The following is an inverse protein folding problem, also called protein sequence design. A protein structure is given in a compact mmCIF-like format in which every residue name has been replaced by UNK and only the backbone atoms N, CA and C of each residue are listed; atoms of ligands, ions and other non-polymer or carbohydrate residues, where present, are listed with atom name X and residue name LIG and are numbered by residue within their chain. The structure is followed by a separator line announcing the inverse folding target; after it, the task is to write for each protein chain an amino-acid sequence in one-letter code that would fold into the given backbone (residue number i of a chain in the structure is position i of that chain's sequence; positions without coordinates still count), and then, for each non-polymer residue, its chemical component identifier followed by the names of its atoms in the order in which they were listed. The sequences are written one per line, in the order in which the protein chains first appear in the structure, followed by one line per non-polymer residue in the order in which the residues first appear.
data_IF_532309278278
#
_entry.id   IF_532309278278
#
_cell.length_a   1.000
_cell.length_b   1.000
_cell.length_c   1.000
_cell.angle_alpha   90.00
_cell.angle_beta   90.00
_cell.angle_gamma   90.00
#
_symmetry.space_group_name_H-M   'P 1'
#
loop_
_entity.id
_entity.type
_entity.pdbx_description
1 polymer ?
#
# COMPACT_ATOMS: atom_id res chain seq x y z
N UNK A 1 10.31 -8.57 1.41
CA UNK A 1 10.37 -7.85 0.99
C UNK A 1 10.20 -6.97 1.21
N UNK A 2 10.95 -6.41 1.53
CA UNK A 2 11.20 -5.84 1.31
C UNK A 2 10.64 -4.74 0.12
N UNK A 3 10.08 -4.86 -0.33
CA UNK A 3 10.04 -4.25 -1.30
C UNK A 3 10.42 -2.84 -1.23
N UNK A 4 9.93 -2.62 -0.83
CA UNK A 4 9.87 -0.91 -0.86
C UNK A 4 11.14 -0.42 -0.97
N UNK A 5 11.82 -1.34 -0.86
CA UNK A 5 13.28 -1.25 -0.53
C UNK A 5 13.61 -0.27 -0.95
N UNK A 6 13.62 0.04 -2.27
CA UNK A 6 14.34 0.77 -3.29
C UNK A 6 13.85 1.51 -3.13
N UNK A 7 13.52 2.04 -3.45
CA UNK A 7 12.90 3.26 -3.98
C UNK A 7 13.59 3.64 -4.27
N UNK A 8 14.48 4.09 -4.26
CA UNK A 8 15.69 5.00 -4.95
C UNK A 8 14.67 5.80 -5.78
N UNK A 9 14.35 5.59 -6.21
CA UNK A 9 13.67 6.45 -7.45
C UNK A 9 12.80 7.00 -7.04
N UNK A 10 12.46 7.19 -5.89
CA UNK A 10 11.42 7.69 -5.21
C UNK A 10 11.26 9.31 -5.45
N UNK A 11 11.71 10.04 -5.94
CA UNK A 11 11.95 10.62 -5.95
C UNK A 11 10.54 11.75 -5.77
N UNK A 12 10.44 12.48 -5.80
CA UNK A 12 9.28 13.10 -6.08
C UNK A 12 8.09 12.99 -4.64
N UNK A 13 8.84 12.01 -4.08
CA UNK A 13 7.51 12.04 -3.03
C UNK A 13 6.30 11.34 -3.33
N UNK A 14 6.53 10.49 -4.06
CA UNK A 14 5.24 9.60 -4.31
C UNK A 14 5.59 8.32 -4.09
N UNK A 15 5.84 8.27 -2.72
CA UNK A 15 6.99 6.62 -2.45
C UNK A 15 5.45 6.15 -1.65
N UNK A 16 5.38 4.82 -2.08
CA UNK A 16 4.44 4.35 -1.08
C UNK A 16 5.26 2.96 -0.60
N UNK A 17 4.87 2.70 0.75
CA UNK A 17 5.19 1.48 1.25
C UNK A 17 4.52 0.22 1.23
N UNK A 18 4.34 -0.69 0.89
CA UNK A 18 3.44 -1.73 1.28
C UNK A 18 4.35 -2.50 2.23
N UNK A 19 3.19 -3.24 2.92
CA UNK A 19 3.43 -4.55 3.99
C UNK A 19 2.91 -5.27 3.61
N UNK A 20 3.55 -6.37 3.90
CA UNK A 20 2.58 -7.60 3.54
C UNK A 20 2.35 -8.58 5.26
N UNK A 21 1.49 -9.07 5.36
CA UNK A 21 1.19 -10.06 6.54
C UNK A 21 0.15 -10.87 5.85
N UNK A 22 0.80 -12.66 5.98
CA UNK A 22 -0.26 -13.61 6.00
C UNK A 22 -0.61 -13.86 7.24
N UNK A 23 -2.17 -13.95 7.09
CA UNK A 23 -2.38 -14.60 8.38
C UNK A 23 -3.89 -15.97 8.17
N UNK A 24 -3.19 -16.90 8.36
CA UNK A 24 -4.10 -18.28 8.01
C UNK A 24 -4.25 -18.23 6.42
N UNK A 25 -5.42 -18.14 5.78
CA UNK A 25 -5.98 -17.66 4.17
C UNK A 25 -5.99 -16.41 4.00
N UNK A 26 -5.96 -15.50 4.94
CA UNK A 26 -5.99 -14.24 4.80
C UNK A 26 -4.36 -13.56 4.49
N UNK A 27 -4.65 -12.57 3.82
CA UNK A 27 -3.29 -11.14 3.27
C UNK A 27 -3.97 -10.49 3.60
N UNK A 28 -3.40 -9.58 4.11
CA UNK A 28 -3.31 -8.24 5.00
C UNK A 28 -2.26 -7.23 3.91
N UNK A 29 -2.74 -6.35 3.45
CA UNK A 29 -1.66 -5.35 2.81
C UNK A 29 -1.97 -4.08 3.72
N UNK A 30 -0.92 -3.54 3.38
CA UNK A 30 -1.03 -1.80 4.14
C UNK A 30 0.30 -1.61 3.11
N UNK A 31 -0.73 -0.56 2.59
CA UNK A 31 0.20 0.61 2.14
C UNK A 31 0.23 2.21 2.51
N UNK A 32 1.43 2.96 2.71
CA UNK A 32 1.66 3.94 3.74
C UNK A 32 2.34 4.53 2.40
N UNK A 33 1.25 5.89 2.29
CA UNK A 33 2.05 7.24 1.81
C UNK A 33 3.41 7.63 2.39
N UNK A 34 4.35 7.45 1.88
CA UNK A 34 5.62 8.44 2.83
C UNK A 34 5.38 10.14 2.58
N UNK A 35 4.91 10.91 1.61
CA UNK A 35 4.73 12.19 2.33
C UNK A 35 3.80 12.68 3.39
N UNK A 36 2.72 11.65 3.55
CA UNK A 36 1.40 11.80 4.58
C UNK A 36 1.44 11.16 5.81
N UNK A 37 2.28 10.00 5.42
CA UNK A 37 1.92 9.04 6.34
C UNK A 37 0.31 8.46 6.60
N UNK A 38 -0.06 8.70 5.92
CA UNK A 38 -1.48 8.21 5.50
C UNK A 38 -1.38 6.81 4.92
N UNK A 39 -2.38 5.50 5.81
CA UNK A 39 -2.12 4.14 5.82
C UNK A 39 -3.63 3.55 5.25
N UNK A 40 -3.50 2.66 4.51
CA UNK A 40 -4.33 2.19 4.02
C UNK A 40 -4.50 0.40 4.28
N UNK A 41 -5.44 -0.02 4.17
CA UNK A 41 -5.20 -1.70 5.12
C UNK A 41 -6.09 -2.41 3.87
N UNK A 42 -5.69 -3.42 3.00
CA UNK A 42 -6.39 -4.55 2.42
C UNK A 42 -6.17 -5.71 2.90
N UNK A 43 -7.61 -6.18 3.15
CA UNK A 43 -6.98 -7.68 3.63
C UNK A 43 -8.18 -8.62 2.57
N UNK A 44 -8.03 -9.58 2.08
CA UNK A 44 -8.52 -10.48 0.54
C UNK A 44 -7.89 -11.94 1.18
N UNK A 45 -7.82 -12.79 0.54
CA UNK A 45 -7.95 -14.03 0.47
C UNK A 45 -6.25 -14.55 -0.35
N UNK A 46 -6.04 -15.21 0.21
CA UNK A 46 -4.31 -15.40 -0.16
C UNK A 46 -4.40 -15.59 -1.66
N UNK A 47 -5.86 -16.56 -2.01
CA UNK A 47 -5.00 -16.74 -3.59
C UNK A 47 -6.13 -15.23 -4.40
N UNK A 48 -5.95 -14.45 -3.69
CA UNK A 48 -6.34 -12.93 -4.99
C UNK A 48 -5.12 -12.43 -5.49
N UNK A 49 -4.94 -11.76 -6.49
CA UNK A 49 -4.13 -12.19 -7.71
C UNK A 49 -3.89 -10.03 -7.55
N UNK A 50 -4.67 -9.18 -7.15
CA UNK A 50 -4.13 -7.99 -6.80
C UNK A 50 -4.21 -6.83 -6.12
N UNK A 51 -3.50 -7.80 -5.18
CA UNK A 51 -4.05 -6.76 -3.81
C UNK A 51 -3.37 -5.95 -3.72
N UNK A 52 -2.20 -5.94 -4.26
CA UNK A 52 -0.66 -4.74 -3.92
C UNK A 52 -1.67 -3.58 -5.28
N UNK A 53 -2.15 -3.62 -6.38
CA UNK A 53 -3.06 -3.03 -6.85
C UNK A 53 -4.14 -2.23 -6.20
N UNK A 54 -5.00 -2.84 -5.87
CA UNK A 54 -5.96 -2.55 -4.71
C UNK A 54 -5.95 -1.95 -4.03
N UNK A 55 -4.96 -1.90 -2.99
CA UNK A 55 -3.87 -1.45 -1.61
C UNK A 55 -3.44 -0.10 -2.07
N UNK A 56 -2.76 0.41 -3.83
CA UNK A 56 -2.48 1.05 -4.01
C UNK A 56 -3.62 2.01 -4.02
N UNK A 57 -4.89 1.55 -5.16
CA UNK A 57 -5.74 2.70 -5.52
C UNK A 57 -6.69 2.88 -4.35
N UNK A 58 -6.73 2.24 -2.99
CA UNK A 58 -7.21 2.78 -2.20
C UNK A 58 -6.61 3.79 -1.27
N UNK A 59 -5.32 3.71 -1.51
CA UNK A 59 -4.32 5.02 -0.85
C UNK A 59 -4.75 6.00 -1.44
N UNK A 60 -4.85 6.25 -3.47
CA UNK A 60 -4.99 7.20 -3.75
C UNK A 60 -6.07 7.37 -3.33
N UNK A 61 -7.62 6.48 -3.38
CA UNK A 61 -8.53 7.73 -3.14
C UNK A 61 -8.48 8.35 -1.63
N UNK A 62 -7.77 7.60 -1.01
CA UNK A 62 -8.21 8.05 0.39
C UNK A 62 -7.75 10.13 0.04
N UNK A 63 -6.40 9.66 -0.30
CA UNK A 63 -5.03 10.68 -0.63
C UNK A 63 -6.12 12.09 -1.41
N UNK A 64 -7.04 11.37 -2.14
CA UNK A 64 -7.72 12.66 -3.12
C UNK A 64 -8.94 13.27 -1.99
N UNK A 65 -9.35 12.10 -1.52
CA UNK A 65 -10.58 12.67 -0.49
C UNK A 65 -9.74 13.75 0.78
N UNK A 66 -8.40 13.46 0.93
CA UNK A 66 -8.17 14.56 2.33
C UNK A 66 -7.50 15.71 1.63
N UNK A 67 -7.45 15.76 0.49
CA UNK A 67 -6.42 17.09 0.01
C UNK A 67 -7.28 18.27 0.16
N UNK A 68 -6.59 19.25 -0.03
CA UNK A 68 -7.53 20.52 0.81
C UNK A 68 -8.26 20.75 0.22
#
# INVERSE_FOLDING_TARGET
MAVGADRKGASGGNEVYFEFKQIGGQMRVAAIDAATGIEVIVIAPVTATQIQNVALAKLKRRLEQSGP
#
